data_IF_497779616166
#
_entry.id   IF_497779616166
#
_cell.length_a   1.000
_cell.length_b   1.000
_cell.length_c   1.000
_cell.angle_alpha   90.00
_cell.angle_beta   90.00
_cell.angle_gamma   90.00
#
_symmetry.space_group_name_H-M   'P 1'
#
loop_
_entity.id
_entity.type
_entity.pdbx_description
1 polymer ?
#
# COMPACT_ATOMS: atom_id res chain seq x y z
N UNK A 1 -10.50 15.32 -3.28
CA UNK A 1 -9.77 13.94 -3.07
C UNK A 1 -8.36 14.03 -3.10
N UNK A 2 -7.52 13.70 -1.95
CA UNK A 2 -6.27 13.86 -2.14
C UNK A 2 -5.36 12.92 -2.87
N UNK A 3 -3.94 12.78 -3.51
CA UNK A 3 -3.46 11.55 -4.16
C UNK A 3 -3.20 10.54 -3.51
N UNK A 4 -3.34 10.45 -2.01
CA UNK A 4 -3.40 9.06 -1.46
C UNK A 4 -4.74 8.64 -2.19
N UNK A 5 -5.69 8.97 -1.21
CA UNK A 5 -6.91 9.05 -1.51
C UNK A 5 -7.72 8.27 -2.59
N UNK A 6 -6.94 8.72 -4.17
CA UNK A 6 -7.09 8.60 -5.23
C UNK A 6 -6.30 6.88 -4.92
N UNK A 7 -5.47 6.66 -4.90
CA UNK A 7 -4.61 5.46 -5.14
C UNK A 7 -5.11 4.49 -4.18
N UNK A 8 -5.31 4.55 -3.14
CA UNK A 8 -6.33 3.75 -1.77
C UNK A 8 -7.59 3.13 -2.26
N UNK A 9 -8.47 4.47 -3.26
CA UNK A 9 -9.82 4.04 -4.00
C UNK A 9 -9.32 3.38 -5.34
N UNK A 10 -8.22 3.30 -6.26
CA UNK A 10 -7.63 2.45 -7.04
C UNK A 10 -6.94 1.05 -6.58
N UNK A 11 -6.85 0.70 -5.28
CA UNK A 11 -6.51 -0.09 -4.78
C UNK A 11 -7.97 -1.14 -4.46
N UNK A 12 -8.63 -0.28 -4.01
CA UNK A 12 -10.14 -0.81 -3.60
C UNK A 12 -11.16 -1.74 -4.92
N UNK A 13 -11.04 -0.35 -5.84
CA UNK A 13 -11.55 -1.09 -7.48
C UNK A 13 -10.85 -2.24 -7.77
N UNK A 14 -9.69 -2.46 -7.65
CA UNK A 14 -9.24 -4.09 -8.40
C UNK A 14 -9.26 -4.74 -7.33
N UNK A 15 -9.44 -4.86 -6.67
CA UNK A 15 -9.84 -5.93 -5.07
C UNK A 15 -11.09 -6.55 -5.32
N UNK A 16 -12.25 -5.10 -5.44
CA UNK A 16 -13.55 -5.25 -5.63
C UNK A 16 -13.78 -6.11 -7.36
N UNK A 17 -13.07 -5.64 -7.97
CA UNK A 17 -12.93 -6.49 -9.04
C UNK A 17 -12.50 -8.17 -8.93
N UNK A 18 -11.69 -8.26 -8.49
CA UNK A 18 -11.23 -9.78 -7.87
C UNK A 18 -12.64 -10.23 -7.25
N UNK A 19 -12.78 -9.71 -6.32
CA UNK A 19 -13.92 -10.25 -5.31
C UNK A 19 -15.76 -10.65 -6.73
N UNK A 20 -15.75 -9.67 -7.48
CA UNK A 20 -16.96 -9.86 -8.45
C UNK A 20 -16.46 -11.16 -9.30
N UNK A 21 -15.08 -10.94 -9.78
CA UNK A 21 -14.92 -11.81 -10.36
C UNK A 21 -14.75 -13.51 -10.03
N UNK A 22 -14.46 -13.58 -8.53
CA UNK A 22 -14.16 -14.83 -7.66
C UNK A 22 -16.22 -15.54 -7.82
N UNK A 23 -17.41 -14.61 -7.90
CA UNK A 23 -18.50 -15.20 -8.21
C UNK A 23 -18.80 -16.05 -9.36
N UNK A 24 -18.18 -15.87 -10.10
CA UNK A 24 -18.30 -16.88 -11.69
C UNK A 24 -18.03 -18.50 -11.68
N UNK A 25 -16.95 -18.45 -10.14
CA UNK A 25 -16.53 -20.05 -10.13
C UNK A 25 -17.09 -20.73 -8.84
N UNK A 26 -16.96 -21.59 -9.40
CA UNK A 26 -16.85 -22.67 -7.92
C UNK A 26 -15.84 -23.01 -6.97
N UNK A 27 -16.19 -23.20 -5.96
CA UNK A 27 -15.04 -23.35 -4.86
C UNK A 27 -14.49 -24.12 -5.37
N UNK A 28 -14.73 -25.44 -5.83
CA UNK A 28 -13.80 -26.60 -6.67
C UNK A 28 -12.75 -26.17 -7.66
N UNK A 29 -13.42 -24.97 -8.36
CA UNK A 29 -12.51 -24.62 -9.45
C UNK A 29 -11.15 -23.90 -8.81
N UNK A 30 -11.64 -23.12 -7.80
CA UNK A 30 -10.82 -22.18 -6.64
C UNK A 30 -9.74 -23.08 -6.37
N UNK A 31 -10.24 -24.05 -5.22
CA UNK A 31 -9.04 -25.19 -4.50
C UNK A 31 -8.00 -25.80 -4.83
N UNK A 32 -7.64 -25.80 -6.26
CA UNK A 32 -6.80 -26.36 -6.92
C UNK A 32 -5.07 -26.19 -6.34
N UNK A 33 -5.00 -26.14 -5.00
CA UNK A 33 -3.69 -25.81 -4.00
C UNK A 33 -3.14 -24.74 -4.02
N UNK A 34 -3.63 -23.42 -4.68
CA UNK A 34 -3.13 -21.93 -4.05
C UNK A 34 -3.83 -21.24 -3.66
N UNK A 35 -5.35 -21.23 -3.33
CA UNK A 35 -5.82 -20.65 -2.23
C UNK A 35 -6.91 -22.04 -1.37
N UNK A 36 -6.49 -22.12 0.28
CA UNK A 36 -7.31 -23.10 0.90
C UNK A 36 -9.33 -22.43 0.35
N UNK A 37 -9.74 -23.55 0.16
CA UNK A 37 -11.63 -23.62 -0.16
C UNK A 37 -12.16 -22.15 1.23
N UNK A 38 -11.39 -22.37 3.03
CA UNK A 38 -12.24 -21.37 3.77
C UNK A 38 -11.88 -19.78 3.49
N UNK A 39 -10.90 -20.00 2.97
CA UNK A 39 -10.07 -18.55 2.34
C UNK A 39 -10.90 -17.94 1.51
N UNK A 40 -11.25 -18.70 0.14
CA UNK A 40 -12.06 -18.30 -0.46
C UNK A 40 -13.33 -17.77 -0.41
N UNK A 41 -14.09 -18.47 -0.10
CA UNK A 41 -15.14 -18.22 0.94
C UNK A 41 -15.53 -16.98 1.77
N UNK A 42 -14.12 -16.64 2.92
CA UNK A 42 -14.20 -15.45 3.70
C UNK A 42 -14.39 -14.39 2.84
N UNK A 43 -13.44 -14.28 1.55
CA UNK A 43 -13.04 -13.54 0.85
C UNK A 43 -14.18 -12.83 -0.47
N UNK A 44 -15.23 -14.33 -0.78
CA UNK A 44 -16.37 -14.21 -1.15
C UNK A 44 -17.28 -13.35 -0.82
N UNK A 45 -17.51 -13.66 0.77
CA UNK A 45 -18.40 -12.85 1.53
C UNK A 45 -17.88 -11.59 2.38
N UNK A 46 -16.66 -11.19 2.20
CA UNK A 46 -16.17 -10.06 2.14
C UNK A 46 -16.82 -8.54 1.53
N UNK A 47 -16.87 -7.15 2.95
CA UNK A 47 -17.52 -5.97 2.09
C UNK A 47 -16.62 -5.18 2.54
N UNK A 48 -16.60 -3.95 1.86
CA UNK A 48 -16.18 -2.37 2.23
C UNK A 48 -14.60 -2.74 3.08
N UNK A 49 -14.47 -2.68 3.85
CA UNK A 49 -12.86 -2.56 4.57
C UNK A 49 -12.34 -3.90 4.96
N UNK A 50 -12.95 -4.66 4.75
CA UNK A 50 -12.69 -6.29 4.95
C UNK A 50 -11.87 -6.16 4.28
N UNK A 51 -11.91 -5.79 2.84
CA UNK A 51 -11.22 -6.54 1.68
C UNK A 51 -10.07 -5.69 2.05
N UNK A 52 -9.59 -4.72 2.71
CA UNK A 52 -7.87 -4.39 3.19
C UNK A 52 -7.40 -5.61 3.68
N UNK A 53 -8.07 -6.58 4.53
CA UNK A 53 -7.62 -6.90 6.05
C UNK A 53 -6.79 -8.47 5.02
N UNK A 54 -7.28 -8.77 3.76
CA UNK A 54 -6.58 -9.97 3.16
C UNK A 54 -4.85 -9.48 3.14
N UNK A 55 -4.03 -10.32 2.74
CA UNK A 55 -2.86 -10.52 2.87
C UNK A 55 -2.42 -10.11 0.88
N UNK A 56 -1.35 -9.49 0.35
CA UNK A 56 -1.37 -9.24 -0.60
C UNK A 56 -0.66 -10.36 -1.60
N UNK A 57 -0.13 -11.57 -0.92
CA UNK A 57 0.22 -12.34 -1.77
C UNK A 57 -1.45 -13.70 -1.74
N UNK A 58 -2.10 -13.50 -0.97
CA UNK A 58 -3.23 -14.92 -1.16
C UNK A 58 -4.19 -13.39 -1.97
N UNK A 59 -4.33 -12.12 -2.09
CA UNK A 59 -5.13 -11.48 -3.30
C UNK A 59 -4.10 -11.94 -4.68
N UNK A 60 -2.96 -12.03 -4.86
CA UNK A 60 -2.38 -12.29 -6.08
C UNK A 60 -2.39 -14.09 -6.34
N UNK A 61 -2.77 -14.75 -5.61
CA UNK A 61 -2.99 -16.35 -5.64
C UNK A 61 -4.05 -16.30 -6.35
N UNK A 62 -5.65 -15.57 -5.70
CA UNK A 62 -7.06 -15.20 -5.95
C UNK A 62 -6.71 -14.89 -7.47
N UNK A 63 -5.75 -14.11 -8.07
CA UNK A 63 -5.84 -13.32 -9.24
C UNK A 63 -5.40 -14.20 -10.23
N UNK A 64 -3.78 -15.10 -9.66
CA UNK A 64 -3.69 -15.75 -10.35
C UNK A 64 -4.74 -17.05 -10.64
N UNK A 65 -5.25 -17.33 -10.22
CA UNK A 65 -6.30 -18.71 -10.12
C UNK A 65 -7.22 -18.18 -11.40
N UNK A 66 -8.03 -17.04 -11.39
CA UNK A 66 -8.88 -16.18 -12.24
C UNK A 66 -7.93 -16.33 -13.81
N UNK A 67 -7.08 -16.18 -13.57
CA UNK A 67 -6.18 -15.91 -15.23
C UNK A 67 -5.72 -17.41 -15.46
N UNK A 68 -5.44 -18.51 -14.94
CA UNK A 68 -5.62 -19.97 -15.23
C UNK A 68 -7.32 -20.28 -15.61
N UNK A 69 -8.32 -19.87 -14.73
CA UNK A 69 -9.53 -20.33 -15.33
C UNK A 69 -10.18 -19.98 -16.71
N UNK A 70 -9.45 -18.12 -16.93
CA UNK A 70 -9.75 -17.58 -17.67
C UNK A 70 -9.00 -17.02 -18.43
N UNK A 71 -8.26 -17.74 -19.46
CA UNK A 71 -7.21 -17.61 -20.26
C UNK A 71 -6.44 -16.35 -20.66
N UNK A 72 -7.58 -15.37 -21.34
CA UNK A 72 -7.68 -14.25 -21.75
C UNK A 72 -7.23 -12.89 -20.44
N UNK A 73 -7.20 -13.45 -19.07
CA UNK A 73 -7.12 -12.65 -18.73
C UNK A 73 -5.87 -12.08 -17.98
N UNK A 74 -5.97 -10.75 -17.56
CA UNK A 74 -4.72 -10.26 -17.61
C UNK A 74 -4.34 -9.97 -15.73
N UNK A 75 -5.71 -10.49 -14.91
CA UNK A 75 -6.09 -10.10 -13.44
C UNK A 75 -4.93 -10.13 -12.37
N UNK A 76 -3.91 -10.95 -12.63
CA UNK A 76 -2.96 -11.32 -11.68
C UNK A 76 -1.82 -10.19 -11.83
N UNK A 77 -1.95 -9.94 -13.15
CA UNK A 77 -0.83 -8.69 -13.77
C UNK A 77 -0.91 -7.55 -13.45
N UNK A 78 -2.20 -7.47 -13.29
CA UNK A 78 -3.13 -5.85 -13.28
C UNK A 78 -3.23 -5.52 -11.57
N UNK A 79 -3.41 -6.77 -10.49
CA UNK A 79 -3.44 -6.54 -9.31
C UNK A 79 -1.92 -6.12 -8.81
N UNK A 80 -0.69 -6.97 -9.20
CA UNK A 80 0.49 -6.68 -9.51
C UNK A 80 0.99 -5.09 -9.26
N UNK A 81 0.79 -4.39 -10.69
CA UNK A 81 1.00 -3.22 -11.01
C UNK A 81 0.33 -2.64 -10.11
N UNK A 82 -1.25 -2.60 -9.48
CA UNK A 82 -1.35 -1.16 -8.85
C UNK A 82 -0.79 -1.13 -7.79
N UNK A 83 -1.12 -2.77 -6.65
CA UNK A 83 -0.02 -2.95 -5.62
C UNK A 83 1.63 -2.02 -5.74
N UNK A 84 2.18 -2.57 -6.73
CA UNK A 84 3.52 -2.54 -6.71
C UNK A 84 3.47 -0.97 -6.94
N UNK A 85 3.21 -0.11 -7.66
CA UNK A 85 2.84 1.44 -7.94
C UNK A 85 2.74 2.19 -6.57
N UNK A 86 1.83 1.46 -5.83
CA UNK A 86 1.32 2.27 -4.85
C UNK A 86 2.57 1.72 -3.62
N UNK A 87 3.29 1.19 -3.61
CA UNK A 87 4.27 0.45 -2.74
C UNK A 87 5.46 1.45 -2.94
N UNK A 88 5.50 1.79 -4.31
CA UNK A 88 6.87 2.38 -4.78
C UNK A 88 6.48 3.95 -4.72
N UNK A 89 4.90 4.43 -5.21
CA UNK A 89 4.75 6.22 -4.49
C UNK A 89 4.57 6.69 -3.46
N UNK A 90 4.70 5.80 -2.60
CA UNK A 90 4.19 5.74 -1.21
C UNK A 90 5.21 5.64 0.08
N UNK A 91 6.00 4.47 0.12
CA UNK A 91 6.69 3.46 0.71
C UNK A 91 8.22 3.67 0.06
N UNK A 92 8.26 3.10 -1.11
CA UNK A 92 9.60 3.14 -1.50
C UNK A 92 10.28 3.92 -1.91
N UNK A 93 9.88 5.25 -2.16
CA UNK A 93 10.14 6.83 -2.34
C UNK A 93 10.96 7.35 -1.19
N UNK A 94 9.99 7.32 -0.31
CA UNK A 94 10.28 7.35 1.19
C UNK A 94 11.52 7.14 1.45
N UNK A 95 11.50 5.93 1.82
CA UNK A 95 12.69 4.72 2.43
C UNK A 95 13.99 5.36 1.71
N UNK A 96 13.60 5.72 0.27
CA UNK A 96 14.99 5.59 -0.27
C UNK A 96 15.80 7.87 0.17
N UNK A 97 14.49 8.46 0.03
CA UNK A 97 14.88 9.40 0.91
C UNK A 97 15.17 9.48 2.44
N UNK A 98 14.79 8.90 2.98
CA UNK A 98 14.85 9.25 4.68
C UNK A 98 15.72 7.97 5.21
N UNK A 99 15.97 7.28 4.41
CA UNK A 99 17.08 5.94 5.04
C UNK A 99 16.09 5.34 5.99
N UNK A 100 15.52 5.44 6.83
CA UNK A 100 14.88 5.25 7.63
C UNK A 100 13.60 5.88 7.96
N UNK A 101 12.03 4.93 7.78
CA UNK A 101 11.27 5.80 8.68
C UNK A 101 10.59 5.54 9.92
N UNK A 102 11.14 6.03 11.03
CA UNK A 102 11.18 6.39 12.63
C UNK A 102 9.78 5.55 12.77
N UNK A 103 8.56 5.34 11.93
CA UNK A 103 7.53 4.09 12.71
C UNK A 103 7.23 2.78 11.84
N UNK A 104 8.49 3.00 10.91
CA UNK A 104 8.59 1.13 10.45
C UNK A 104 9.36 0.62 11.14
N UNK A 105 8.96 -0.92 11.53
CA UNK A 105 9.75 -1.68 12.21
C UNK A 105 10.48 -2.17 11.03
N UNK A 106 11.73 -2.78 11.00
CA UNK A 106 13.05 -3.52 10.68
C UNK A 106 12.68 -4.63 9.77
N UNK A 107 11.57 -5.54 9.89
CA UNK A 107 11.19 -6.75 9.79
C UNK A 107 9.78 -6.44 8.80
N UNK A 108 8.81 -5.40 8.52
CA UNK A 108 8.02 -4.85 7.55
C UNK A 108 9.13 -3.89 6.35
N UNK A 109 10.09 -3.09 6.99
CA UNK A 109 10.89 -2.29 6.27
C UNK A 109 11.56 -3.36 5.28
N UNK A 110 11.91 -4.44 5.74
CA UNK A 110 12.51 -5.46 5.18
C UNK A 110 11.91 -6.04 4.30
N UNK A 111 10.63 -6.55 4.45
CA UNK A 111 9.39 -6.98 3.22
C UNK A 111 9.28 -5.61 2.13
N UNK A 112 9.08 -4.11 2.41
CA UNK A 112 8.70 -3.65 1.42
C UNK A 112 9.88 -3.43 1.14
N UNK A 113 11.45 -3.84 0.92
CA UNK A 113 12.50 -3.47 0.19
C UNK A 113 12.43 -4.69 -0.34
N UNK A 114 11.91 -5.96 0.00
CA UNK A 114 11.91 -6.83 -1.24
C UNK A 114 11.50 -6.44 -2.42
N UNK A 115 11.72 -6.95 -3.70
CA UNK A 115 11.32 -7.04 -5.09
C UNK A 115 10.56 -7.60 -5.09
N UNK A 116 10.10 -8.69 -4.20
CA UNK A 116 8.81 -8.85 -4.50
C UNK A 116 7.55 -8.31 -3.75
N UNK A 117 6.32 -7.71 -4.73
CA UNK A 117 5.81 -6.96 -4.29
C UNK A 117 4.31 -7.74 -3.42
N UNK A 118 4.81 -8.97 -3.55
CA UNK A 118 3.53 -9.67 -2.76
C UNK A 118 3.92 -10.16 -1.30
N UNK A 119 4.46 -9.69 -0.74
CA UNK A 119 5.09 -10.26 0.38
C UNK A 119 3.53 -10.85 1.42
N UNK A 120 3.86 -11.26 2.35
CA UNK A 120 2.69 -11.34 3.14
C UNK A 120 2.90 -10.40 4.82
N UNK A 121 1.76 -9.15 4.26
CA UNK A 121 1.40 -8.05 4.33
C UNK A 121 0.13 -8.26 4.24
N UNK A 122 -0.83 -7.24 4.63
CA UNK A 122 -1.99 -6.88 4.54
C UNK A 122 -2.11 -5.80 3.48
N UNK A 123 -3.72 -5.52 2.74
CA UNK A 123 -3.47 -4.27 2.08
C UNK A 123 -3.50 -3.26 3.46
N UNK A 124 -3.99 -3.08 4.35
CA UNK A 124 -4.69 -2.15 4.92
C UNK A 124 -3.30 -1.86 5.95
N UNK A 125 -2.19 -2.54 6.15
CA UNK A 125 -0.78 -2.34 6.62
C UNK A 125 -0.21 -1.51 5.49
N UNK A 126 0.08 -1.99 4.26
CA UNK A 126 -0.13 -1.29 3.39
C UNK A 126 -0.14 0.64 3.10
N UNK A 127 -1.59 0.92 3.58
CA UNK A 127 -2.32 2.01 3.55
C UNK A 127 -1.94 2.90 4.72
N UNK A 128 -2.01 2.03 5.93
CA UNK A 128 -1.68 2.42 7.45
C UNK A 128 -0.40 3.37 7.11
N UNK A 129 0.58 2.53 6.66
CA UNK A 129 1.91 2.82 6.55
C UNK A 129 2.29 3.68 5.86
N UNK A 130 1.51 4.08 4.31
CA UNK A 130 1.32 5.06 3.65
C UNK A 130 0.84 6.59 4.02
N UNK A 131 -0.29 6.55 5.16
CA UNK A 131 -1.17 7.67 5.89
C UNK A 131 -0.13 8.22 6.47
N UNK A 132 0.83 7.11 7.40
CA UNK A 132 1.33 7.34 8.47
C UNK A 132 2.73 8.57 7.72
N UNK A 133 3.23 8.02 6.63
CA UNK A 133 4.20 8.88 6.09
C UNK A 133 3.74 10.13 5.43
N UNK A 134 2.52 10.50 4.66
CA UNK A 134 2.24 11.61 3.91
C UNK A 134 1.38 12.69 5.10
N UNK A 135 1.46 11.64 6.71
CA UNK A 135 1.29 13.23 7.87
C UNK A 135 2.55 13.54 7.92
N UNK A 136 3.64 12.93 8.47
CA UNK A 136 4.80 12.86 8.27
C UNK A 136 5.34 14.49 7.82
N UNK A 137 5.25 14.39 6.42
CA UNK A 137 5.70 15.13 5.05
C UNK A 137 4.80 16.07 5.25
N UNK A 138 3.66 16.06 5.86
CA UNK A 138 2.79 17.54 5.96
C UNK A 138 3.20 18.14 6.98
N UNK A 139 3.55 17.68 8.43
CA UNK A 139 4.13 18.53 9.33
C UNK A 139 5.87 18.91 9.57
N UNK A 140 6.12 18.87 8.13
CA UNK A 140 7.63 19.36 8.34
C UNK A 140 7.36 20.60 7.31
N UNK A 141 6.19 20.44 6.33
CA UNK A 141 5.89 22.02 5.71
C UNK A 141 5.31 23.09 6.34
N UNK A 142 4.90 22.81 7.75
CA UNK A 142 4.10 23.25 7.99
C UNK A 142 5.03 24.24 9.72
N UNK A 143 6.40 24.34 9.47
CA UNK A 143 6.89 25.12 10.42
C UNK A 143 7.04 25.78 10.18
N UNK A 144 6.49 26.60 11.05
CA UNK A 144 6.71 28.79 10.56
C UNK A 144 8.18 28.51 10.84
N UNK A 145 8.60 29.23 9.99
CA UNK A 145 10.22 30.03 9.98
C UNK A 145 9.96 31.12 10.64
N UNK A 146 11.17 30.56 11.93
CA UNK A 146 10.96 31.66 13.01
C UNK A 146 11.47 32.85 12.71
N UNK A 147 10.86 33.78 12.56
CA UNK A 147 11.47 35.14 12.42
C UNK A 147 12.46 35.87 12.61
N UNK A 148 13.94 35.76 11.89
CA UNK A 148 14.67 36.61 12.01
C UNK A 148 14.41 37.99 12.34
N UNK A 149 13.97 38.21 13.88
CA UNK A 149 14.05 39.24 14.67
C UNK A 149 14.37 39.03 15.84
N UNK A 150 15.36 39.92 16.51
CA UNK A 150 16.41 41.05 15.93
C UNK A 150 17.69 40.84 16.57
N UNK A 151 19.06 41.20 16.71
CA UNK A 151 19.34 42.84 16.97
C UNK A 151 20.38 43.01 16.71
N UNK A 152 21.00 44.09 15.83
CA UNK A 152 21.87 44.82 15.46
C UNK A 152 22.44 45.64 16.02
N UNK A 153 23.25 44.79 17.07
CA UNK A 153 24.34 45.07 18.39
C UNK A 153 25.27 45.95 17.72
N UNK A 154 24.87 47.67 17.29
CA UNK A 154 26.32 48.60 16.98
C UNK A 154 26.83 48.79 18.42
N UNK A 155 28.59 48.34 18.40
CA UNK A 155 29.19 48.76 19.63
C UNK A 155 30.07 49.93 18.96
N UNK A 156 29.98 50.73 19.15
CA UNK A 156 30.73 51.51 18.85
C UNK A 156 31.57 51.65 19.86
N UNK A 157 32.58 52.05 19.53
CA UNK A 157 33.79 51.97 20.19
C UNK A 157 34.71 53.60 20.15
N UNK A 158 34.81 54.07 21.27
CA UNK A 158 35.31 55.65 20.89
C UNK A 158 36.96 55.11 21.35
N UNK A 159 37.81 55.58 21.39
CA UNK A 159 39.11 56.45 21.71
C UNK A 159 39.69 57.32 20.51
#
# INVERSE_FOLDING_TARGET
MDELENDIERLKKIIENLLERTKYYSATEFNCNEVPVGTFFKFRQSEGKELFHYQADTLYKIARRIDHLDKESNTAQSFRKEVTAFKQRWILKEIKRKGNISRINYHTLKKFRSKNSMNSYSINTLITHAENIQKVSNTHTNTPEKGKDDVNGQRKFIE
#
